data_IF_583470194547
#
_entry.id   IF_583470194547
#
_cell.length_a   1.000
_cell.length_b   1.000
_cell.length_c   1.000
_cell.angle_alpha   90.00
_cell.angle_beta   90.00
_cell.angle_gamma   90.00
#
_symmetry.space_group_name_H-M   'P 1'
#
loop_
_entity.id
_entity.type
_entity.pdbx_description
1 polymer ?
#
# COMPACT_ATOMS: atom_id res chain seq x y z
N UNK A 1 2.31 44.16 -7.87
CA UNK A 1 3.03 43.50 -7.36
C UNK A 1 2.88 41.38 -7.68
N UNK A 2 3.11 41.18 -9.14
CA UNK A 2 2.86 40.06 -9.18
C UNK A 2 3.64 39.17 -8.46
N UNK A 3 2.93 38.10 -7.79
CA UNK A 3 3.73 37.56 -6.52
C UNK A 3 4.00 36.05 -7.82
N UNK A 4 5.23 35.58 -7.41
CA UNK A 4 5.58 34.68 -8.55
C UNK A 4 4.63 33.03 -7.57
N UNK A 5 3.89 32.25 -8.92
CA UNK A 5 3.38 31.21 -7.93
C UNK A 5 4.41 30.29 -8.12
N UNK A 6 3.52 29.10 -6.61
CA UNK A 6 4.28 28.01 -6.27
C UNK A 6 4.43 27.05 -7.55
N UNK A 7 5.45 26.61 -7.85
CA UNK A 7 5.73 25.86 -8.29
C UNK A 7 5.48 24.05 -7.46
N UNK A 8 4.88 23.37 -8.34
CA UNK A 8 4.06 22.36 -7.50
C UNK A 8 4.94 21.17 -8.83
N UNK A 9 5.33 20.24 -7.72
CA UNK A 9 5.98 19.11 -8.45
C UNK A 9 5.13 17.47 -8.01
N UNK A 10 4.78 16.99 -8.97
CA UNK A 10 3.80 15.88 -8.61
C UNK A 10 4.59 14.20 -9.43
N UNK A 11 4.40 13.17 -9.21
CA UNK A 11 4.78 12.23 -9.51
C UNK A 11 3.83 11.38 -10.61
N UNK A 12 2.63 11.52 -10.17
CA UNK A 12 1.01 11.45 -11.27
C UNK A 12 -0.04 12.32 -11.30
N UNK A 13 -0.71 11.91 -11.78
CA UNK A 13 -1.43 13.11 -12.81
C UNK A 13 -2.88 13.03 -12.18
N UNK A 14 -2.69 12.02 -11.15
CA UNK A 14 -4.53 11.88 -10.16
C UNK A 14 -3.60 13.10 -8.98
N UNK A 15 -2.07 12.97 -9.06
CA UNK A 15 -2.37 13.71 -7.71
C UNK A 15 -2.50 15.58 -8.02
N UNK A 16 -1.93 15.69 -8.99
CA UNK A 16 -1.99 16.72 -9.89
C UNK A 16 -3.48 17.39 -10.30
N UNK A 17 -4.12 16.17 -10.45
CA UNK A 17 -6.11 16.81 -10.67
C UNK A 17 -6.62 16.95 -9.40
N UNK A 18 -6.19 16.38 -8.18
CA UNK A 18 -6.32 16.44 -6.57
C UNK A 18 -5.81 18.06 -6.51
N UNK A 19 -4.91 18.30 -7.06
CA UNK A 19 -4.57 19.59 -6.55
C UNK A 19 -5.06 20.77 -6.99
N UNK A 20 -5.24 20.67 -8.20
CA UNK A 20 -6.47 21.34 -9.19
C UNK A 20 -7.61 21.50 -8.53
N UNK A 21 -8.43 20.43 -8.27
CA UNK A 21 -9.50 20.59 -7.71
C UNK A 21 -9.37 21.74 -5.85
N UNK A 22 -8.35 21.24 -5.35
CA UNK A 22 -8.11 21.92 -4.11
C UNK A 22 -8.29 23.31 -4.31
N UNK A 23 -7.35 23.80 -4.98
CA UNK A 23 -6.84 24.92 -5.61
C UNK A 23 -8.52 25.56 -5.61
N UNK A 24 -9.62 25.18 -6.76
CA UNK A 24 -10.36 25.84 -6.67
C UNK A 24 -11.55 26.06 -5.95
N UNK A 25 -11.67 24.96 -5.21
CA UNK A 25 -12.46 24.52 -3.98
C UNK A 25 -12.59 25.89 -3.29
N UNK A 26 -11.11 26.22 -2.95
CA UNK A 26 -10.51 27.33 -1.76
C UNK A 26 -10.26 28.81 -2.61
N UNK A 27 -10.82 29.20 -4.23
CA UNK A 27 -10.58 29.91 -4.61
C UNK A 27 -9.14 30.77 -5.01
N UNK A 28 -8.19 29.49 -4.98
CA UNK A 28 -6.84 29.70 -5.37
C UNK A 28 -6.86 29.77 -6.23
N UNK A 29 -5.60 30.46 -7.36
CA UNK A 29 -5.13 30.48 -8.19
C UNK A 29 -4.72 29.44 -9.24
N UNK A 30 -4.46 28.94 -10.61
CA UNK A 30 -4.24 27.68 -10.88
C UNK A 30 -2.85 27.35 -10.55
N UNK A 31 -2.37 26.09 -9.88
CA UNK A 31 -1.23 26.12 -9.25
C UNK A 31 -0.59 25.59 -10.44
N UNK A 32 0.94 25.69 -10.45
CA UNK A 32 1.58 25.28 -11.49
C UNK A 32 2.75 24.11 -11.15
N UNK A 33 2.24 22.80 -12.33
CA UNK A 33 1.73 21.56 -12.13
C UNK A 33 2.97 21.73 -13.08
N UNK A 34 4.23 20.41 -12.25
CA UNK A 34 5.26 20.31 -13.20
C UNK A 34 5.19 18.80 -12.95
N UNK A 35 6.12 17.88 -13.32
CA UNK A 35 6.34 16.19 -13.48
C UNK A 35 5.65 15.09 -13.41
N UNK A 36 4.25 15.73 -13.59
CA UNK A 36 2.85 14.77 -13.20
C UNK A 36 3.08 13.28 -14.40
N UNK A 37 4.06 13.59 -15.60
CA UNK A 37 4.28 12.14 -16.30
C UNK A 37 5.64 11.73 -16.01
N UNK A 38 6.21 11.80 -15.10
CA UNK A 38 7.63 11.49 -14.59
C UNK A 38 7.43 9.78 -14.51
N UNK A 39 6.15 9.79 -13.80
CA UNK A 39 6.03 8.19 -13.51
C UNK A 39 6.44 7.47 -12.02
N UNK A 40 7.92 8.18 -11.61
CA UNK A 40 8.65 7.32 -10.71
C UNK A 40 9.74 8.52 -10.05
N UNK A 41 10.01 8.64 -8.79
CA UNK A 41 10.80 9.39 -8.14
C UNK A 41 12.12 9.46 -8.73
N UNK A 42 12.62 8.32 -9.47
CA UNK A 42 14.32 8.57 -10.71
C UNK A 42 13.99 9.20 -11.55
N UNK A 43 12.83 9.22 -12.08
CA UNK A 43 12.34 10.35 -13.49
C UNK A 43 12.32 11.53 -12.79
N UNK A 44 11.39 11.85 -11.50
CA UNK A 44 11.12 13.43 -11.16
C UNK A 44 12.28 13.66 -10.45
N UNK A 45 13.44 13.32 -9.86
CA UNK A 45 14.25 14.05 -9.14
C UNK A 45 14.94 14.91 -10.57
N UNK A 46 15.49 14.28 -11.70
CA UNK A 46 16.18 15.36 -12.56
C UNK A 46 15.55 15.96 -12.98
N UNK A 47 14.40 15.86 -13.85
CA UNK A 47 13.20 16.90 -14.23
C UNK A 47 13.46 18.02 -13.04
N UNK A 48 12.87 17.99 -11.66
CA UNK A 48 12.97 18.90 -10.42
C UNK A 48 14.51 19.76 -10.43
N UNK A 49 15.59 19.12 -10.76
CA UNK A 49 16.89 19.73 -10.72
C UNK A 49 16.97 20.67 -11.63
N UNK A 50 16.70 20.02 -13.44
CA UNK A 50 16.84 20.88 -13.85
C UNK A 50 15.67 22.24 -13.82
N UNK A 51 14.47 22.28 -13.59
CA UNK A 51 13.85 23.09 -13.38
C UNK A 51 14.09 24.22 -12.59
N UNK A 52 14.69 23.70 -11.30
CA UNK A 52 14.96 25.10 -10.34
C UNK A 52 16.74 25.95 -10.65
N UNK A 53 17.44 25.15 -11.82
CA UNK A 53 18.52 26.04 -12.07
C UNK A 53 18.16 27.07 -12.73
N UNK A 54 16.91 26.40 -13.91
CA UNK A 54 16.41 28.37 -13.96
C UNK A 54 15.54 28.51 -13.29
N UNK A 55 14.90 28.18 -12.23
CA UNK A 55 13.75 28.71 -11.43
C UNK A 55 14.94 29.08 -9.77
N UNK A 56 15.35 29.17 -9.27
CA UNK A 56 15.76 28.87 -8.02
C UNK A 56 14.04 28.82 -7.01
N UNK A 57 14.41 27.97 -6.40
CA UNK A 57 12.90 27.77 -4.86
C UNK A 57 13.19 27.20 -4.09
N UNK A 58 12.82 27.56 -2.83
CA UNK A 58 12.82 26.60 -1.94
C UNK A 58 11.32 25.71 -2.25
N UNK A 59 12.00 24.27 -1.91
CA UNK A 59 10.91 23.23 -1.72
C UNK A 59 10.41 22.80 -0.39
N UNK A 60 9.34 22.66 -0.08
CA UNK A 60 8.50 22.38 0.83
C UNK A 60 7.88 20.52 0.34
N UNK A 61 8.67 19.62 1.03
CA UNK A 61 8.52 18.09 0.30
C UNK A 61 7.24 17.73 1.71
N UNK A 62 6.08 17.74 0.95
CA UNK A 62 5.14 16.90 1.61
C UNK A 62 4.54 15.51 1.72
N UNK A 63 4.63 14.67 2.23
CA UNK A 63 5.25 13.43 2.42
C UNK A 63 4.33 12.69 3.31
N UNK A 64 4.14 11.15 3.07
CA UNK A 64 3.35 10.43 4.14
C UNK A 64 4.61 9.73 5.41
N UNK A 65 4.46 8.84 5.94
CA UNK A 65 5.00 7.87 6.77
C UNK A 65 6.19 6.65 5.81
N UNK A 66 5.98 6.31 4.73
CA UNK A 66 6.18 5.33 3.59
C UNK A 66 7.33 6.29 2.65
N UNK A 67 8.03 6.55 3.12
CA UNK A 67 8.80 7.37 2.03
C UNK A 67 10.47 6.38 1.61
N UNK A 68 9.90 6.23 0.52
CA UNK A 68 11.22 5.55 0.04
C UNK A 68 12.25 6.70 -0.74
N UNK A 69 13.38 6.82 -0.20
CA UNK A 69 14.84 7.83 0.26
C UNK A 69 15.12 8.31 -1.01
N UNK A 70 15.08 7.81 -1.97
CA UNK A 70 14.79 7.77 -3.65
C UNK A 70 15.33 9.57 -4.22
N UNK A 71 13.80 9.95 -3.73
CA UNK A 71 13.72 11.46 -4.30
C UNK A 71 14.42 12.37 -4.02
N UNK A 72 14.18 12.18 -1.99
CA UNK A 72 15.02 13.10 -0.87
C UNK A 72 16.60 12.91 -1.41
N UNK A 73 16.72 11.99 -1.43
CA UNK A 73 18.30 11.92 -2.09
C UNK A 73 18.90 12.14 -3.23
N UNK A 74 17.81 11.97 -4.18
CA UNK A 74 18.61 12.85 -5.39
C UNK A 74 18.32 14.23 -5.66
N UNK A 75 17.05 15.00 -5.26
CA UNK A 75 17.30 16.60 -4.71
C UNK A 75 18.85 17.05 -4.09
N UNK A 76 18.89 15.93 -2.35
CA UNK A 76 20.42 16.48 -1.54
C UNK A 76 21.54 16.48 -2.16
N UNK A 77 21.79 15.33 -3.29
CA UNK A 77 23.20 15.21 -4.00
C UNK A 77 23.18 16.05 -5.62
N UNK A 78 21.78 16.49 -5.59
CA UNK A 78 21.97 17.70 -6.62
C UNK A 78 21.81 19.07 -6.09
N UNK A 79 22.37 19.05 -4.57
CA UNK A 79 22.50 20.61 -3.84
C UNK A 79 21.03 21.14 -3.47
N UNK A 80 19.95 20.70 -3.15
CA UNK A 80 18.71 20.91 -3.24
C UNK A 80 18.25 20.81 -1.53
N UNK A 81 18.18 21.55 -1.03
CA UNK A 81 17.67 21.14 0.83
C UNK A 81 15.91 21.01 0.65
N UNK A 82 15.65 19.92 0.73
CA UNK A 82 14.17 19.60 1.06
C UNK A 82 13.72 20.06 2.81
N UNK A 83 12.53 20.36 2.97
CA UNK A 83 11.80 20.56 4.20
C UNK A 83 10.82 19.56 4.43
N UNK A 84 11.14 18.43 4.69
CA UNK A 84 9.90 17.32 5.03
C UNK A 84 9.03 17.59 6.15
N UNK A 85 7.81 17.25 5.47
CA UNK A 85 6.86 17.66 6.12
C UNK A 85 5.55 16.26 5.86
N UNK A 86 5.59 15.32 6.72
CA UNK A 86 4.59 14.64 7.40
C UNK A 86 3.48 14.99 7.17
N UNK A 87 2.09 14.61 6.39
CA UNK A 87 0.92 15.28 6.17
C UNK A 87 0.02 14.13 6.68
N UNK A 88 0.34 12.78 6.60
CA UNK A 88 -0.31 11.24 6.09
C UNK A 88 0.54 10.46 6.88
N UNK A 89 -0.20 9.12 7.26
CA UNK A 89 0.40 8.26 7.77
C UNK A 89 -0.32 7.03 7.45
N UNK A 90 0.27 5.49 7.49
CA UNK A 90 -0.22 4.59 6.63
C UNK A 90 -0.70 4.06 8.52
N UNK A 91 -1.53 3.76 8.78
CA UNK A 91 -2.00 3.15 10.08
C UNK A 91 -3.36 2.04 9.49
N UNK A 92 -3.36 0.98 10.66
CA UNK A 92 -4.01 0.19 10.44
C UNK A 92 -5.17 0.17 10.48
N UNK A 93 -6.68 -0.32 10.30
CA UNK A 93 -7.93 0.12 10.79
C UNK A 93 -8.17 -0.53 12.53
N UNK A 94 -8.67 0.89 12.96
CA UNK A 94 -9.14 0.34 14.23
C UNK A 94 -10.50 -0.30 14.02
N UNK A 95 -10.96 0.00 13.17
CA UNK A 95 -12.52 -0.96 12.60
C UNK A 95 -12.05 -2.17 12.35
N UNK A 96 -11.34 -2.82 12.45
CA UNK A 96 -11.08 -3.88 11.35
C UNK A 96 -11.22 -5.36 11.89
N UNK A 97 -11.38 -5.59 13.65
CA UNK A 97 -11.42 -6.67 14.20
C UNK A 97 -13.24 -7.03 13.90
N UNK A 98 -13.92 -5.61 14.60
CA UNK A 98 -14.82 -5.39 14.79
C UNK A 98 -16.17 -5.80 13.48
N UNK A 99 -15.20 -4.79 12.05
CA UNK A 99 -16.17 -5.01 10.85
C UNK A 99 -15.59 -7.30 10.30
N UNK A 100 -14.33 -7.51 10.86
CA UNK A 100 -13.98 -9.08 10.64
C UNK A 100 -15.48 -9.70 11.23
N UNK A 101 -15.43 -9.50 12.39
CA UNK A 101 -16.86 -10.42 13.45
C UNK A 101 -18.15 -9.77 13.02
N UNK A 102 -18.08 -8.94 12.53
CA UNK A 102 -19.67 -8.47 11.85
C UNK A 102 -19.79 -9.40 10.48
N UNK A 103 -18.81 -9.39 10.03
CA UNK A 103 -19.12 -10.02 7.94
C UNK A 103 -18.87 -11.44 7.97
N UNK A 104 -18.39 -12.24 9.76
CA UNK A 104 -18.59 -13.63 9.97
C UNK A 104 -19.41 -14.01 10.55
N UNK A 105 -20.33 -13.02 11.09
CA UNK A 105 -21.52 -13.36 12.15
C UNK A 105 -22.58 -14.29 11.12
N UNK A 106 -22.88 -13.94 10.25
CA UNK A 106 -23.89 -14.88 9.56
C UNK A 106 -23.32 -15.88 8.12
N UNK A 107 -22.18 -16.40 8.62
CA UNK A 107 -21.54 -17.38 7.63
C UNK A 107 -21.44 -18.62 8.74
N UNK A 108 -21.99 -19.87 7.75
CA UNK A 108 -22.01 -21.27 8.40
C UNK A 108 -20.47 -21.45 9.12
N UNK A 109 -20.33 -22.16 10.13
CA UNK A 109 -19.21 -22.20 11.14
C UNK A 109 -18.51 -23.99 10.43
N UNK A 110 -19.56 -25.02 9.80
CA UNK A 110 -19.16 -25.69 9.49
C UNK A 110 -19.28 -25.80 7.61
N UNK A 111 -18.39 -26.28 6.96
CA UNK A 111 -18.79 -26.92 5.27
C UNK A 111 -17.26 -27.20 4.46
N UNK A 112 -16.43 -25.46 4.40
CA UNK A 112 -15.00 -25.67 3.59
C UNK A 112 -14.13 -24.68 4.55
N UNK A 113 -13.15 -24.47 3.80
CA UNK A 113 -11.87 -24.00 4.25
C UNK A 113 -12.33 -22.62 3.52
N UNK A 114 -12.15 -21.39 4.46
CA UNK A 114 -11.87 -20.22 4.04
C UNK A 114 -10.45 -19.94 3.45
N UNK A 115 -10.34 -18.79 2.58
CA UNK A 115 -9.30 -18.31 2.10
C UNK A 115 -9.11 -16.82 2.27
N UNK A 116 -7.94 -16.73 2.58
CA UNK A 116 -7.31 -15.54 3.33
C UNK A 116 -6.14 -14.76 2.29
N UNK A 117 -6.30 -14.01 2.10
CA UNK A 117 -5.38 -13.15 1.02
C UNK A 117 -4.68 -12.17 1.20
N UNK A 118 -3.61 -12.39 1.62
CA UNK A 118 -2.47 -11.36 1.91
C UNK A 118 -1.72 -10.55 0.29
N UNK A 119 -2.20 -9.01 1.05
CA UNK A 119 -1.44 -7.73 -0.62
C UNK A 119 -0.53 -7.87 -0.35
N UNK A 120 -0.25 -7.69 1.11
CA UNK A 120 1.56 -6.94 1.51
C UNK A 120 1.64 -7.18 3.00
N UNK A 121 2.96 -7.28 2.96
CA UNK A 121 3.83 -7.63 4.26
C UNK A 121 3.33 -6.74 5.62
N UNK A 122 3.21 -5.10 5.68
CA UNK A 122 2.59 -4.42 6.16
C UNK A 122 1.13 -4.59 6.68
N UNK A 123 0.09 -5.32 6.08
CA UNK A 123 -0.87 -5.51 5.65
C UNK A 123 -1.20 -6.60 6.83
N UNK A 124 -0.34 -8.08 6.38
CA UNK A 124 -0.10 -9.24 7.11
C UNK A 124 -0.06 -8.94 8.75
N UNK A 125 1.50 -8.03 8.32
CA UNK A 125 1.75 -7.95 10.18
C UNK A 125 0.37 -7.13 11.31
N UNK A 126 -0.20 -6.32 10.46
CA UNK A 126 -0.98 -6.25 11.51
C UNK A 126 -2.77 -6.90 11.72
N UNK A 127 -2.95 -7.58 10.67
CA UNK A 127 -4.12 -8.50 10.66
C UNK A 127 -4.22 -9.78 11.54
N UNK A 128 -2.97 -9.95 11.31
CA UNK A 128 -2.55 -11.66 11.59
C UNK A 128 -2.90 -11.70 13.06
N UNK A 129 -2.39 -10.80 14.42
CA UNK A 129 -3.06 -11.55 15.38
C UNK A 129 -4.71 -11.72 15.32
N UNK A 130 -5.15 -10.53 14.81
CA UNK A 130 -6.82 -10.65 14.90
C UNK A 130 -7.08 -11.66 13.83
N UNK A 131 -6.53 -12.08 13.17
CA UNK A 131 -7.17 -13.10 12.55
C UNK A 131 -7.01 -14.71 12.92
N UNK A 132 -5.75 -14.94 14.24
CA UNK A 132 -5.76 -15.96 14.67
C UNK A 132 -6.69 -16.08 15.84
N UNK A 133 -7.46 -15.32 16.15
CA UNK A 133 -8.90 -15.27 17.16
C UNK A 133 -10.03 -15.94 16.57
N UNK A 134 -10.01 -16.23 15.29
CA UNK A 134 -10.83 -16.29 14.34
C UNK A 134 -10.76 -17.55 13.33
N UNK A 135 -9.51 -17.43 12.88
CA UNK A 135 -8.98 -19.06 11.62
C UNK A 135 -7.69 -19.76 12.33
N UNK A 136 -7.97 -20.44 11.86
CA UNK A 136 -6.84 -21.48 12.02
C UNK A 136 -5.97 -21.50 10.96
N UNK A 137 -4.53 -20.71 11.21
CA UNK A 137 -3.74 -20.60 10.47
C UNK A 137 -1.86 -20.88 10.43
N UNK A 138 -2.31 -22.06 10.46
CA UNK A 138 -1.40 -22.76 11.56
C UNK A 138 -1.20 -24.26 11.59
N UNK A 139 -0.41 -24.50 10.78
CA UNK A 139 -0.57 -26.50 10.42
C UNK A 139 -0.75 -27.30 11.62
N UNK A 140 0.18 -26.43 13.10
CA UNK A 140 0.29 -27.29 13.99
C UNK A 140 -0.94 -27.29 15.04
N UNK A 141 -1.57 -28.50 15.51
CA UNK A 141 -1.82 -29.06 16.85
C UNK A 141 -2.15 -28.28 17.89
N UNK A 142 -3.07 -27.00 17.53
CA UNK A 142 -3.52 -26.32 18.76
C UNK A 142 -5.38 -26.94 18.47
N UNK A 143 -5.66 -27.03 19.71
CA UNK A 143 -7.14 -27.76 19.94
C UNK A 143 -7.89 -26.52 19.78
N UNK A 144 -8.62 -26.01 18.94
CA UNK A 144 -9.38 -24.86 18.14
C UNK A 144 -10.67 -25.45 18.36
N UNK A 145 -11.40 -25.10 19.32
CA UNK A 145 -12.62 -25.22 19.52
C UNK A 145 -13.20 -23.65 19.36
N UNK A 146 -13.90 -23.82 18.26
CA UNK A 146 -14.32 -22.58 17.55
C UNK A 146 -14.00 -22.39 16.44
N UNK A 147 -12.42 -22.13 16.36
CA UNK A 147 -11.83 -21.62 15.30
C UNK A 147 -12.81 -22.09 13.51
N UNK A 148 -12.54 -21.03 12.55
CA UNK A 148 -12.94 -21.61 11.30
C UNK A 148 -11.44 -22.13 10.18
N UNK A 149 -11.18 -22.96 10.07
CA UNK A 149 -10.31 -24.16 9.12
C UNK A 149 -10.01 -22.61 7.78
N UNK A 150 -8.87 -22.73 7.87
CA UNK A 150 -8.53 -21.48 6.73
C UNK A 150 -7.64 -21.94 5.67
N UNK A 151 -7.05 -21.58 4.48
CA UNK A 151 -6.13 -21.77 3.34
C UNK A 151 -5.34 -20.16 3.31
N UNK A 152 -4.41 -20.12 3.42
CA UNK A 152 -3.45 -18.60 3.06
C UNK A 152 -3.44 -18.71 1.47
N UNK A 153 -3.70 -17.38 1.00
CA UNK A 153 -2.82 -17.17 -0.34
C UNK A 153 -2.03 -15.78 -0.28
N UNK A 154 -0.91 -15.76 -1.03
CA UNK A 154 -0.07 -14.58 -1.08
C UNK A 154 -0.05 -13.90 -2.25
N UNK A 155 -0.46 -12.44 -2.63
CA UNK A 155 -0.05 -12.04 -4.01
C UNK A 155 0.79 -12.10 -4.65
N UNK A 156 2.07 -12.18 -4.11
CA UNK A 156 3.28 -12.16 -4.84
C UNK A 156 4.21 -12.50 -3.64
N UNK A 157 5.36 -12.81 -4.79
CA UNK A 157 6.72 -13.48 -3.72
C UNK A 157 7.32 -12.58 -2.30
N UNK A 158 7.18 -11.12 -2.24
CA UNK A 158 7.77 -10.57 -1.03
C UNK A 158 6.91 -10.65 -0.03
N UNK A 159 5.48 -10.98 -0.05
CA UNK A 159 4.30 -11.14 0.53
C UNK A 159 4.39 -12.64 1.34
N UNK A 160 4.76 -13.59 0.39
CA UNK A 160 4.97 -15.39 0.48
C UNK A 160 6.25 -15.33 1.58
N UNK A 161 7.22 -14.65 1.28
CA UNK A 161 8.31 -14.83 2.12
C UNK A 161 8.08 -14.10 3.30
N UNK A 162 7.59 -12.96 3.50
CA UNK A 162 7.37 -12.52 4.97
C UNK A 162 6.03 -13.48 5.88
N UNK A 163 5.24 -14.13 4.96
CA UNK A 163 4.07 -14.84 5.64
C UNK A 163 4.75 -16.42 6.32
N UNK A 164 6.15 -16.90 5.72
CA UNK A 164 6.61 -17.78 5.60
C UNK A 164 7.49 -17.89 6.62
N UNK A 165 8.28 -17.06 6.53
CA UNK A 165 9.57 -16.37 6.91
C UNK A 165 9.45 -15.57 8.70
N UNK A 166 8.55 -14.18 8.93
CA UNK A 166 8.52 -13.65 9.95
C UNK A 166 6.87 -14.30 10.64
N UNK A 167 5.90 -14.56 9.82
CA UNK A 167 4.61 -14.78 10.53
C UNK A 167 4.62 -16.39 10.91
N UNK A 168 5.80 -17.52 9.99
CA UNK A 168 5.25 -18.88 10.31
C UNK A 168 3.97 -19.32 9.68
N UNK A 169 3.33 -18.77 9.14
CA UNK A 169 1.74 -19.34 8.02
C UNK A 169 2.25 -20.37 7.06
N UNK A 170 1.23 -20.82 7.31
CA UNK A 170 1.53 -21.73 5.29
C UNK A 170 0.75 -21.39 4.44
N UNK A 171 2.03 -20.96 3.60
CA UNK A 171 1.11 -20.37 2.14
C UNK A 171 0.55 -21.58 0.87
N UNK A 172 -0.90 -21.69 1.44
CA UNK A 172 -1.37 -22.88 0.19
C UNK A 172 -1.05 -22.45 -1.18
N UNK A 173 -0.92 -21.07 -1.26
CA UNK A 173 -1.03 -20.28 -3.14
C UNK A 173 -0.32 -19.33 -3.19
N UNK A 174 0.63 -18.78 -4.00
CA UNK A 174 1.05 -17.57 -4.61
C UNK A 174 0.75 -17.58 -6.15
N UNK A 175 0.24 -16.21 -5.89
CA UNK A 175 0.28 -15.55 -7.66
C UNK A 175 1.78 -14.93 -8.28
N UNK A 176 2.08 -15.84 -8.70
CA UNK A 176 3.25 -15.62 -10.15
C UNK A 176 3.79 -13.96 -10.30
N UNK A 177 2.43 -13.38 -10.77
CA UNK A 177 1.88 -11.90 -11.28
C UNK A 177 0.60 -11.45 -10.24
N UNK A 178 1.08 -9.91 -9.80
CA UNK A 178 -0.30 -9.31 -8.88
C UNK A 178 -1.77 -9.22 -9.71
N UNK A 179 -1.78 -10.05 -10.07
CA UNK A 179 -3.40 -9.82 -10.94
C UNK A 179 -4.40 -10.53 -10.80
N UNK A 180 -5.80 -9.90 -10.27
CA UNK A 180 -6.84 -10.73 -9.77
C UNK A 180 -6.91 -11.92 -10.38
N UNK A 181 -7.26 -12.31 -12.18
CA UNK A 181 -7.02 -13.58 -12.52
C UNK A 181 -6.60 -14.81 -12.13
N UNK A 182 -5.04 -14.52 -12.26
CA UNK A 182 -3.87 -15.20 -11.69
C UNK A 182 -4.46 -15.85 -10.39
N UNK A 183 -4.46 -15.15 -9.17
CA UNK A 183 -5.13 -15.14 -7.91
C UNK A 183 -6.60 -16.27 -7.57
N UNK A 184 -7.62 -16.09 -8.54
CA UNK A 184 -8.61 -16.40 -8.62
C UNK A 184 -8.21 -18.20 -9.09
N UNK A 185 -7.01 -18.02 -10.32
CA UNK A 185 -6.87 -19.48 -11.13
C UNK A 185 -6.39 -20.61 -9.77
N UNK A 186 -5.42 -20.06 -9.31
CA UNK A 186 -4.40 -20.33 -8.39
C UNK A 186 -5.26 -21.37 -7.48
N UNK A 187 -6.42 -20.76 -6.77
CA UNK A 187 -6.86 -20.84 -5.51
C UNK A 187 -7.81 -21.72 -6.07
N UNK A 188 -8.45 -21.81 -7.42
CA UNK A 188 -9.66 -22.91 -7.48
C UNK A 188 -8.84 -24.40 -7.96
N UNK A 189 -7.91 -23.87 -8.15
CA UNK A 189 -6.40 -25.21 -8.47
C UNK A 189 -6.25 -25.97 -6.92
N UNK A 190 -5.92 -25.28 -6.27
CA UNK A 190 -6.15 -25.51 -5.02
C UNK A 190 -7.00 -26.23 -4.06
N UNK A 191 -8.16 -25.72 -4.36
CA UNK A 191 -9.62 -26.70 -3.52
C UNK A 191 -9.77 -27.53 -4.48
N UNK A 192 -9.59 -27.78 -5.55
CA UNK A 192 -9.63 -28.84 -6.35
C UNK A 192 -8.81 -30.16 -6.28
N UNK A 193 -7.45 -30.07 -5.59
CA UNK A 193 -6.83 -31.05 -5.03
C UNK A 193 -6.99 -31.59 -4.07
N UNK A 194 -7.34 -30.41 -2.90
CA UNK A 194 -8.32 -30.47 -1.38
C UNK A 194 -9.38 -30.34 -1.09
N UNK A 195 -10.48 -30.71 -1.57
CA UNK A 195 -11.71 -30.56 -1.03
C UNK A 195 -12.25 -30.65 -0.22
#
# INVERSE_FOLDING_TARGET
>A
MHGRKPCNFFRRETTATALREVFSTFGLPDPDIRGQTSGNAASLGPFILEDLRQRPAKLLYLTGDKNRDTISRILTEGGISLEPLQVYETRGSSTFESSLATALAPCPKSGKHWWIVFFAPSAAAFVTPILRKYFILESRNSESQGLLPSKIAAIGQTTDAFLQEDLHLHVAAMAQKPAPENLISIIKLQDAEDP
#
